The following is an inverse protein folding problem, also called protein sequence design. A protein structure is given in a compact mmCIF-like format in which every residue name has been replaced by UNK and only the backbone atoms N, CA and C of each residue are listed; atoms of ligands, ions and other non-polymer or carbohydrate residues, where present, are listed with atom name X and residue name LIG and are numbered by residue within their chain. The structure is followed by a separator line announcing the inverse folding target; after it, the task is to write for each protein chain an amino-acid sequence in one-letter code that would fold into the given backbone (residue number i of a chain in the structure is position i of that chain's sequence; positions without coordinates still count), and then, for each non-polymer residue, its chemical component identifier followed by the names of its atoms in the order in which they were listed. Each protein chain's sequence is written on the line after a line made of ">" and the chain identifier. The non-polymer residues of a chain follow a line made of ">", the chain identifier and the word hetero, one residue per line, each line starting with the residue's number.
data_IF_061622396080
#
_entry.id   IF_061622396080
#
_cell.length_a   1.000
_cell.length_b   1.000
_cell.length_c   1.000
_cell.angle_alpha   90.00
_cell.angle_beta   90.00
_cell.angle_gamma   90.00
#
_symmetry.space_group_name_H-M   'P 1'
#
loop_
_entity.id
_entity.type
_entity.pdbx_description
1 polymer ?
#
# COMPACT_ATOMS: atom_id res chain seq x y z
N UNK A 1 56.20 79.91 -45.63
CA UNK A 1 55.32 79.08 -46.95
C UNK A 1 55.51 77.76 -46.64
N UNK A 2 54.25 77.17 -46.68
CA UNK A 2 54.48 75.43 -46.95
C UNK A 2 54.02 74.85 -45.48
N UNK A 3 52.80 74.16 -45.53
CA UNK A 3 52.03 73.21 -45.28
C UNK A 3 52.54 72.12 -44.75
N UNK A 4 52.25 71.24 -43.92
CA UNK A 4 51.33 70.45 -43.29
C UNK A 4 51.23 69.53 -42.62
N UNK A 5 50.84 68.78 -41.22
CA UNK A 5 49.94 67.70 -41.96
C UNK A 5 50.11 67.26 -40.36
N UNK A 6 48.79 66.64 -40.26
CA UNK A 6 47.96 66.29 -38.68
C UNK A 6 48.67 64.91 -38.31
N UNK A 7 49.01 64.73 -36.63
CA UNK A 7 49.32 63.40 -36.14
C UNK A 7 48.05 63.44 -35.49
N UNK A 8 47.24 62.66 -35.53
CA UNK A 8 45.82 62.01 -35.10
C UNK A 8 46.26 60.78 -34.00
N UNK A 9 45.86 60.42 -32.83
CA UNK A 9 45.87 59.84 -31.75
C UNK A 9 45.54 59.05 -32.21
N UNK A 10 46.08 57.45 -32.34
CA UNK A 10 45.08 55.97 -32.92
C UNK A 10 44.94 54.87 -31.42
N UNK A 11 43.75 55.49 -31.28
CA UNK A 11 42.95 54.20 -29.88
C UNK A 11 42.89 53.22 -30.53
N UNK A 12 43.07 52.13 -30.35
CA UNK A 12 42.92 50.96 -30.63
C UNK A 12 41.79 50.85 -29.98
N UNK A 13 40.29 50.21 -30.79
CA UNK A 13 39.33 49.42 -30.37
C UNK A 13 39.50 48.25 -30.70
N UNK A 14 39.36 47.53 -29.65
CA UNK A 14 39.80 45.75 -29.75
C UNK A 14 37.84 45.48 -29.93
N UNK A 15 38.14 45.18 -31.38
CA UNK A 15 36.54 44.72 -31.99
C UNK A 15 36.42 43.14 -31.63
N UNK A 16 35.66 42.71 -30.26
CA UNK A 16 35.23 41.32 -30.43
C UNK A 16 34.55 40.85 -31.51
N UNK A 17 34.72 40.52 -32.61
CA UNK A 17 34.41 39.54 -33.35
C UNK A 17 34.06 38.41 -32.86
N UNK A 18 32.88 38.25 -32.34
CA UNK A 18 32.25 36.72 -32.38
C UNK A 18 32.11 36.21 -33.78
N UNK A 19 32.77 35.32 -33.91
CA UNK A 19 32.91 34.19 -35.40
C UNK A 19 31.70 33.54 -35.75
N UNK A 20 31.33 34.03 -37.15
CA UNK A 20 30.43 33.22 -37.67
C UNK A 20 30.01 31.71 -37.28
N UNK A 21 28.63 31.18 -36.92
CA UNK A 21 28.91 30.03 -36.13
C UNK A 21 28.47 29.46 -37.54
N UNK A 22 29.06 28.27 -37.75
CA UNK A 22 29.70 26.78 -38.39
C UNK A 22 27.91 26.77 -39.01
N UNK A 23 27.35 26.46 -40.32
CA UNK A 23 25.74 25.83 -40.60
C UNK A 23 25.61 24.61 -39.46
N UNK A 24 26.60 23.92 -39.62
CA UNK A 24 27.20 22.97 -39.44
C UNK A 24 26.23 22.97 -37.88
N UNK A 25 26.66 23.99 -37.05
CA UNK A 25 26.60 24.22 -35.57
C UNK A 25 24.96 24.76 -34.90
N UNK A 26 23.97 25.37 -36.51
CA UNK A 26 22.76 25.42 -36.20
C UNK A 26 22.12 24.06 -36.14
N UNK A 27 22.27 23.48 -37.13
CA UNK A 27 21.92 22.08 -37.58
C UNK A 27 21.84 20.83 -36.38
N UNK A 28 22.94 21.13 -35.70
CA UNK A 28 23.32 20.30 -34.26
C UNK A 28 22.38 20.53 -32.98
N UNK A 29 22.06 21.92 -33.07
CA UNK A 29 21.15 22.75 -31.59
C UNK A 29 20.04 22.59 -32.59
N UNK A 30 19.40 22.74 -33.46
CA UNK A 30 18.04 22.67 -33.99
C UNK A 30 17.40 20.78 -34.22
N UNK A 31 18.66 20.13 -33.87
CA UNK A 31 17.93 18.34 -33.71
C UNK A 31 18.22 18.13 -32.14
N UNK A 32 19.22 19.22 -31.14
CA UNK A 32 19.25 18.05 -29.87
C UNK A 32 18.26 19.07 -29.43
N UNK A 33 17.54 19.94 -29.85
CA UNK A 33 16.33 20.17 -29.43
C UNK A 33 15.20 19.18 -29.33
N UNK A 34 15.51 17.99 -28.77
CA UNK A 34 15.16 16.83 -28.75
C UNK A 34 13.78 16.55 -28.52
N UNK A 35 12.93 16.11 -29.13
CA UNK A 35 11.47 15.46 -28.74
C UNK A 35 12.03 15.04 -27.46
N UNK A 36 11.69 15.32 -26.28
CA UNK A 36 11.73 14.60 -25.03
C UNK A 36 10.39 14.12 -25.79
N UNK A 37 9.71 12.57 -25.76
CA UNK A 37 8.99 12.12 -26.04
C UNK A 37 8.13 12.03 -24.38
N UNK A 38 6.91 13.16 -24.64
CA UNK A 38 5.59 13.32 -24.20
C UNK A 38 5.06 12.39 -23.31
N UNK A 39 6.43 12.01 -21.89
CA UNK A 39 5.48 10.44 -21.23
C UNK A 39 4.10 10.60 -21.38
N UNK A 40 2.56 9.46 -21.67
CA UNK A 40 1.62 9.95 -21.68
C UNK A 40 1.04 10.17 -19.73
N UNK A 41 0.04 10.69 -20.09
CA UNK A 41 -0.50 11.45 -18.89
C UNK A 41 -0.71 10.13 -17.98
N UNK A 42 -0.39 10.61 -16.80
CA UNK A 42 -1.15 8.97 -15.51
C UNK A 42 -2.27 8.84 -15.46
N UNK A 43 -3.78 8.29 -16.16
CA UNK A 43 -4.72 8.38 -16.08
C UNK A 43 -5.22 8.01 -14.33
N UNK A 44 -6.21 9.13 -14.09
CA UNK A 44 -6.51 9.12 -12.16
C UNK A 44 -7.83 8.37 -12.31
N UNK A 45 -8.98 8.80 -13.17
CA UNK A 45 -10.10 8.14 -12.68
C UNK A 45 -10.58 6.78 -13.13
N UNK A 46 -9.52 5.97 -14.20
CA UNK A 46 -10.24 4.90 -14.21
C UNK A 46 -9.58 3.80 -13.36
N UNK A 47 -8.23 3.99 -12.82
CA UNK A 47 -7.84 3.19 -12.05
C UNK A 47 -8.38 3.19 -10.43
N UNK A 48 -8.93 4.83 -10.26
CA UNK A 48 -10.00 5.30 -8.35
C UNK A 48 -10.65 4.45 -9.07
N UNK A 49 -12.07 4.30 -10.16
CA UNK A 49 -13.26 3.60 -10.23
C UNK A 49 -12.96 2.11 -9.96
N UNK A 50 -11.73 2.21 -10.44
CA UNK A 50 -11.59 0.29 -10.26
C UNK A 50 -10.94 -0.24 -9.11
N UNK A 51 -10.53 0.71 -8.49
CA UNK A 51 -9.96 0.59 -6.82
C UNK A 51 -11.55 0.82 -5.98
N UNK A 52 -12.02 1.66 -6.04
CA UNK A 52 -13.41 1.51 -5.46
C UNK A 52 -14.12 0.41 -5.69
N UNK A 53 -14.86 -0.07 -6.55
CA UNK A 53 -15.26 -1.49 -7.57
C UNK A 53 -14.75 -2.30 -6.62
N UNK A 54 -13.46 -2.63 -6.86
CA UNK A 54 -12.27 -3.91 -6.72
C UNK A 54 -12.47 -4.04 -4.70
N UNK A 55 -12.50 -2.71 -3.78
CA UNK A 55 -12.78 -2.66 -2.34
C UNK A 55 -13.97 -2.93 -1.88
N UNK A 56 -15.12 -2.79 -2.80
CA UNK A 56 -16.41 -3.37 -2.65
C UNK A 56 -16.77 -4.68 -2.15
N UNK A 57 -15.88 -4.88 -3.70
CA UNK A 57 -16.11 -6.78 -3.67
C UNK A 57 -15.11 -7.20 -2.73
N UNK A 58 -14.01 -6.97 -2.36
CA UNK A 58 -13.56 -7.35 -1.06
C UNK A 58 -14.15 -7.21 -0.53
N UNK A 59 -14.90 -6.26 0.66
CA UNK A 59 -15.04 -6.06 1.63
C UNK A 59 -16.82 -6.81 1.75
N UNK A 60 -17.57 -6.94 0.58
CA UNK A 60 -19.08 -7.91 0.05
C UNK A 60 -18.01 -9.27 0.58
N UNK A 61 -17.06 -9.58 -0.09
CA UNK A 61 -17.08 -11.19 -0.15
C UNK A 61 -16.17 -11.99 0.90
N UNK A 62 -15.65 -11.22 1.21
CA UNK A 62 -15.36 -11.50 2.82
C UNK A 62 -15.93 -11.01 4.08
N UNK A 63 -17.23 -10.34 3.94
CA UNK A 63 -18.22 -10.44 5.12
C UNK A 63 -18.92 -11.23 4.76
N UNK A 64 -19.59 -12.02 3.22
CA UNK A 64 -20.74 -13.14 3.01
C UNK A 64 -20.07 -13.97 3.68
N UNK A 65 -18.66 -14.56 3.16
CA UNK A 65 -17.93 -15.57 3.50
C UNK A 65 -17.78 -15.78 5.21
N UNK A 66 -17.56 -14.45 5.83
CA UNK A 66 -17.51 -15.06 7.33
C UNK A 66 -18.84 -14.97 7.95
N UNK A 67 -20.12 -14.51 7.17
CA UNK A 67 -21.06 -14.42 7.70
C UNK A 67 -22.53 -15.86 7.43
N UNK A 68 -21.65 -16.68 6.24
CA UNK A 68 -21.67 -17.76 6.05
C UNK A 68 -21.42 -18.97 7.10
N UNK A 69 -19.75 -18.35 7.26
CA UNK A 69 -19.26 -19.49 8.28
C UNK A 69 -20.05 -19.63 9.79
N UNK A 70 -20.19 -17.79 9.80
CA UNK A 70 -20.96 -17.71 11.50
C UNK A 70 -22.79 -18.34 11.42
N UNK A 71 -23.41 -18.23 10.35
CA UNK A 71 -24.72 -19.46 9.89
C UNK A 71 -24.55 -20.79 10.06
N UNK A 72 -23.46 -21.05 9.40
CA UNK A 72 -22.84 -22.80 9.28
C UNK A 72 -22.85 -23.31 10.78
N UNK A 73 -22.55 -22.66 11.61
CA UNK A 73 -22.04 -22.44 13.13
C UNK A 73 -23.46 -22.18 14.16
N UNK A 74 -24.07 -21.60 13.88
CA UNK A 74 -24.99 -21.26 14.79
C UNK A 74 -25.96 -22.29 14.58
N UNK A 75 -26.09 -22.59 13.32
CA UNK A 75 -26.96 -23.50 13.21
C UNK A 75 -26.85 -24.86 13.59
N UNK A 76 -25.73 -25.77 14.19
CA UNK A 76 -25.56 -26.48 14.88
C UNK A 76 -25.64 -26.11 16.50
N UNK A 77 -26.52 -25.23 16.52
CA UNK A 77 -26.44 -24.37 18.15
C UNK A 77 -28.14 -24.91 18.62
N UNK A 78 -28.62 -24.61 17.80
CA UNK A 78 -30.27 -24.77 17.77
C UNK A 78 -31.39 -23.30 18.15
N UNK A 79 -31.87 -22.75 17.35
CA UNK A 79 -32.14 -21.59 17.08
C UNK A 79 -32.52 -20.73 15.99
N UNK A 80 -33.20 -19.93 15.67
CA UNK A 80 -33.81 -19.37 14.68
C UNK A 80 -32.61 -18.08 13.93
N UNK A 81 -32.06 -18.48 12.77
CA UNK A 81 -31.37 -17.98 12.33
C UNK A 81 -31.33 -16.11 11.90
N UNK A 82 -30.95 -15.59 12.56
CA UNK A 82 -30.87 -13.90 12.14
C UNK A 82 -29.79 -13.35 12.62
N UNK A 83 -29.46 -12.23 12.05
CA UNK A 83 -28.27 -11.43 12.04
C UNK A 83 -27.87 -10.64 13.36
N UNK A 84 -29.13 -11.07 14.18
CA UNK A 84 -28.42 -10.44 15.72
C UNK A 84 -28.04 -11.79 16.32
N UNK A 85 -28.18 -12.99 16.21
CA UNK A 85 -28.40 -14.00 16.65
C UNK A 85 -26.72 -15.04 16.53
N UNK A 86 -27.02 -14.76 15.19
CA UNK A 86 -25.26 -15.00 14.96
C UNK A 86 -24.09 -13.91 15.48
N UNK A 87 -24.42 -12.60 15.19
CA UNK A 87 -23.23 -11.63 15.59
C UNK A 87 -23.02 -11.69 17.17
N UNK A 88 -24.19 -11.95 18.33
CA UNK A 88 -24.45 -12.57 19.64
C UNK A 88 -23.52 -13.26 20.08
N UNK A 89 -23.74 -14.26 18.96
CA UNK A 89 -22.79 -15.84 19.78
C UNK A 89 -21.49 -15.88 19.29
N UNK A 90 -21.18 -14.92 17.73
CA UNK A 90 -19.85 -14.56 17.85
C UNK A 90 -19.06 -13.66 18.54
N UNK A 91 -20.01 -12.68 19.06
CA UNK A 91 -19.26 -12.20 20.43
C UNK A 91 -19.08 -12.98 21.62
N UNK A 92 -20.13 -13.85 22.07
CA UNK A 92 -19.64 -14.49 23.27
C UNK A 92 -18.62 -15.88 22.67
N UNK A 93 -18.90 -16.28 21.75
CA UNK A 93 -17.52 -17.19 21.02
C UNK A 93 -16.11 -16.39 20.62
N UNK A 94 -16.06 -15.36 20.67
CA UNK A 94 -14.82 -14.34 20.23
C UNK A 94 -13.84 -14.33 22.14
N UNK A 95 -15.06 -13.60 22.75
CA UNK A 95 -14.72 -13.54 24.22
C UNK A 95 -13.96 -14.65 24.65
N UNK A 96 -14.49 -16.23 24.11
CA UNK A 96 -14.02 -17.00 25.04
C UNK A 96 -12.92 -17.76 24.12
N UNK A 97 -12.71 -17.58 22.82
CA UNK A 97 -11.57 -18.18 22.01
C UNK A 97 -10.58 -16.72 22.28
N UNK A 98 -9.83 -16.44 23.18
CA UNK A 98 -7.88 -16.98 23.06
C UNK A 98 -7.33 -16.71 24.27
N UNK A 99 -6.69 -18.00 24.81
CA UNK A 99 -5.61 -18.11 25.43
C UNK A 99 -4.28 -17.23 24.16
N UNK A 100 -4.27 -17.52 23.14
CA UNK A 100 -3.08 -17.24 22.21
C UNK A 100 -2.56 -15.92 21.70
N UNK A 101 -3.12 -14.63 22.27
CA UNK A 101 -3.24 -13.13 22.43
C UNK A 101 -2.46 -12.52 23.53
N UNK A 102 -2.67 -13.61 24.74
CA UNK A 102 -1.90 -13.22 25.81
C UNK A 102 -0.34 -13.28 25.45
N UNK A 103 0.56 -14.07 24.59
CA UNK A 103 1.43 -14.40 24.57
C UNK A 103 1.69 -14.62 23.14
N UNK A 104 1.84 -13.99 21.99
CA UNK A 104 2.38 -14.16 20.98
C UNK A 104 3.12 -14.36 20.79
N UNK A 105 4.57 -15.59 20.02
CA UNK A 105 5.66 -15.33 19.76
C UNK A 105 5.82 -15.74 18.03
N UNK A 106 6.47 -14.88 17.37
CA UNK A 106 6.16 -15.40 16.14
C UNK A 106 6.49 -15.99 15.44
N UNK A 107 7.39 -17.49 15.82
CA UNK A 107 7.58 -18.96 15.62
C UNK A 107 5.94 -19.59 15.92
N UNK A 108 5.37 -19.28 16.56
CA UNK A 108 3.87 -19.92 16.47
C UNK A 108 2.90 -19.85 15.64
N UNK A 109 3.11 -18.84 14.59
CA UNK A 109 2.61 -18.73 12.82
C UNK A 109 3.17 -20.20 12.21
N UNK A 110 4.61 -20.40 12.10
CA UNK A 110 5.13 -21.30 12.03
C UNK A 110 5.29 -22.86 12.10
N UNK A 111 5.03 -22.98 13.46
CA UNK A 111 4.96 -24.33 14.49
C UNK A 111 3.80 -24.37 14.82
N UNK A 112 2.53 -23.77 14.66
CA UNK A 112 1.33 -24.10 14.76
C UNK A 112 0.20 -25.05 13.53
N UNK A 113 0.12 -26.04 13.97
CA UNK A 113 -0.91 -27.04 13.01
C UNK A 113 -1.88 -26.14 12.59
N UNK A 114 -2.21 -25.71 10.88
CA UNK A 114 -3.30 -25.24 10.68
C UNK A 114 -4.41 -25.34 11.65
N UNK A 115 -5.11 -26.61 11.53
CA UNK A 115 -6.20 -27.10 12.34
C UNK A 115 -6.32 -26.31 13.91
N UNK A 116 -5.05 -25.91 14.07
CA UNK A 116 -5.47 -24.97 15.63
C UNK A 116 -5.36 -23.84 15.52
N UNK A 117 -5.02 -22.50 14.12
CA UNK A 117 -5.13 -21.37 14.13
C UNK A 117 -6.76 -21.13 14.00
N UNK A 118 -6.40 -19.41 14.98
CA UNK A 118 -7.94 -19.08 14.39
C UNK A 118 -7.84 -18.12 13.09
N UNK A 119 -9.28 -17.75 12.64
CA UNK A 119 -9.53 -17.14 11.41
C UNK A 119 -8.30 -16.21 11.26
N UNK A 120 -7.72 -15.28 11.42
CA UNK A 120 -7.21 -13.87 11.65
C UNK A 120 -5.48 -14.83 11.55
N UNK A 121 -5.51 -15.89 12.21
CA UNK A 121 -3.93 -16.19 12.35
C UNK A 121 -3.52 -16.80 10.68
N UNK A 122 -4.93 -17.78 10.57
CA UNK A 122 -4.81 -18.39 9.18
C UNK A 122 -4.88 -17.52 8.10
N UNK A 123 -5.52 -16.10 8.50
CA UNK A 123 -5.72 -15.43 6.96
C UNK A 123 -3.87 -14.89 7.29
N UNK A 124 -2.87 -14.09 8.06
CA UNK A 124 -1.62 -13.88 8.04
C UNK A 124 -1.07 -15.55 7.60
N UNK A 125 -1.17 -16.78 7.92
CA UNK A 125 -0.39 -17.59 7.07
C UNK A 125 -0.83 -17.39 5.75
N UNK A 126 -1.80 -17.52 5.54
CA UNK A 126 -2.48 -17.68 3.61
C UNK A 126 -1.58 -16.37 3.37
N UNK A 127 -1.65 -14.91 3.30
CA UNK A 127 -0.94 -13.77 3.21
C UNK A 127 0.13 -14.13 3.02
N UNK A 128 1.06 -14.50 4.07
CA UNK A 128 2.90 -14.82 3.98
C UNK A 128 3.16 -15.98 2.92
N UNK A 129 2.11 -16.53 2.54
CA UNK A 129 2.12 -18.37 1.57
C UNK A 129 2.12 -17.23 0.07
N UNK A 130 1.13 -16.58 0.04
CA UNK A 130 1.38 -16.16 -1.30
C UNK A 130 1.66 -14.67 -1.68
N UNK A 131 2.82 -14.22 -0.67
CA UNK A 131 3.38 -13.43 -0.60
C UNK A 131 4.95 -14.12 -1.32
N UNK A 132 4.89 -15.04 -0.62
CA UNK A 132 6.17 -15.76 -1.21
C UNK A 132 5.88 -17.02 -2.85
N UNK A 133 4.95 -17.64 -3.08
CA UNK A 133 4.08 -18.17 -4.08
C UNK A 133 4.69 -16.83 -5.08
N UNK A 134 4.05 -15.78 -4.95
CA UNK A 134 3.67 -14.52 -5.67
C UNK A 134 5.04 -14.31 -6.39
N UNK A 135 6.31 -14.10 -4.90
CA UNK A 135 7.51 -13.95 -5.17
C UNK A 135 8.37 -15.29 -6.42
N UNK A 136 8.29 -16.27 -6.02
CA UNK A 136 8.67 -17.30 -6.88
C UNK A 136 8.34 -17.11 -8.20
N UNK A 137 6.76 -17.01 -8.24
CA UNK A 137 6.84 -16.81 -9.65
C UNK A 137 6.64 -15.60 -10.40
N UNK A 138 7.71 -14.47 -9.90
CA UNK A 138 7.94 -13.17 -10.32
C UNK A 138 9.67 -13.78 -11.06
N UNK A 139 10.16 -14.74 -10.62
CA UNK A 139 11.41 -15.24 -10.97
C UNK A 139 11.69 -15.83 -12.15
N UNK A 140 9.97 -16.69 -12.87
CA UNK A 140 10.17 -17.26 -13.74
C UNK A 140 10.42 -16.53 -15.14
N UNK A 141 9.79 -15.34 -15.24
CA UNK A 141 9.96 -14.04 -16.12
C UNK A 141 9.81 -12.63 -15.82
N UNK A 142 10.43 -12.28 -16.66
CA UNK A 142 9.82 -10.52 -16.76
C UNK A 142 8.43 -10.53 -16.97
N UNK A 143 7.87 -11.22 -17.50
CA UNK A 143 5.87 -11.34 -18.02
C UNK A 143 5.74 -10.88 -16.61
N UNK A 144 5.84 -12.59 -15.72
CA UNK A 144 5.25 -12.80 -14.91
C UNK A 144 5.63 -11.61 -13.73
N UNK A 145 6.86 -11.06 -13.41
CA UNK A 145 7.44 -9.87 -12.99
C UNK A 145 5.75 -9.13 -13.07
N UNK A 146 5.71 -8.64 -14.24
CA UNK A 146 4.94 -6.94 -14.54
C UNK A 146 3.37 -7.86 -13.88
N UNK A 147 2.97 -8.79 -13.55
CA UNK A 147 1.80 -9.65 -13.22
C UNK A 147 1.33 -8.50 -11.87
N UNK A 148 2.57 -8.65 -11.13
CA UNK A 148 2.92 -8.33 -9.50
C UNK A 148 3.42 -7.05 -9.10
N UNK A 149 3.40 -5.76 -10.18
CA UNK A 149 4.26 -4.60 -10.20
C UNK A 149 3.43 -3.76 -10.84
N UNK A 150 3.21 -2.45 -10.18
CA UNK A 150 1.86 -1.50 -10.47
C UNK A 150 2.89 -0.54 -11.21
N UNK A 151 2.85 -0.14 -12.37
CA UNK A 151 3.34 0.99 -13.33
C UNK A 151 3.07 2.00 -13.65
N UNK A 152 2.25 3.13 -12.84
CA UNK A 152 1.00 4.31 -13.07
C UNK A 152 0.79 4.70 -14.76
N UNK A 153 2.28 4.47 -15.71
CA UNK A 153 1.91 4.70 -16.62
C UNK A 153 1.05 3.67 -17.52
N UNK A 154 1.31 2.73 -17.69
CA UNK A 154 0.51 1.30 -17.82
C UNK A 154 -0.65 0.94 -17.07
N UNK A 155 -1.84 1.33 -17.91
CA UNK A 155 -3.23 1.25 -17.46
C UNK A 155 -3.99 -0.14 -17.18
N UNK A 156 -3.02 -0.77 -16.32
CA UNK A 156 -3.25 -2.08 -15.89
C UNK A 156 -4.19 -1.80 -14.41
N UNK A 157 -5.13 -1.64 -14.47
CA UNK A 157 -5.88 -1.11 -12.84
C UNK A 157 -5.57 -2.36 -11.82
N UNK A 158 -5.59 -3.96 -12.35
CA UNK A 158 -5.55 -4.73 -11.41
C UNK A 158 -4.33 -4.76 -10.80
N UNK A 159 -3.33 -4.61 -11.20
CA UNK A 159 -1.96 -4.20 -10.53
C UNK A 159 -2.13 -3.46 -9.63
N UNK A 160 -2.67 -2.59 -8.99
CA UNK A 160 -2.96 -1.80 -7.90
C UNK A 160 -3.33 -2.42 -6.76
N UNK A 161 -3.61 -4.36 -7.07
CA UNK A 161 -3.86 -5.21 -6.08
C UNK A 161 -2.94 -6.49 -6.16
N UNK A 162 -2.64 -6.46 -7.03
CA UNK A 162 -1.75 -7.95 -7.37
C UNK A 162 -0.29 -7.45 -6.97
N UNK A 163 0.11 -6.10 -7.12
CA UNK A 163 1.66 -5.75 -7.04
C UNK A 163 1.83 -5.51 -5.75
N UNK A 164 0.89 -5.65 -4.77
CA UNK A 164 0.77 -5.64 -3.14
C UNK A 164 1.51 -7.59 -2.39
N UNK A 165 1.76 -7.97 -3.66
CA UNK A 165 1.95 -9.53 -3.33
C UNK A 165 3.76 -9.70 -4.14
N UNK A 166 4.18 -8.88 -4.72
CA UNK A 166 5.12 -8.92 -5.41
C UNK A 166 6.19 -8.11 -4.58
N UNK A 167 7.75 -8.55 -4.80
CA UNK A 167 8.51 -8.20 -3.97
C UNK A 167 9.81 -8.06 -4.92
N UNK A 168 10.61 -7.15 -5.17
CA UNK A 168 11.82 -6.84 -6.08
C UNK A 168 13.10 -7.62 -5.01
N UNK A 169 13.04 -8.21 -4.36
CA UNK A 169 14.26 -9.06 -3.57
C UNK A 169 14.16 -9.66 -2.37
N UNK A 170 15.52 -10.71 -2.06
CA UNK A 170 15.17 -11.61 -0.68
C UNK A 170 14.76 -10.55 0.81
N UNK A 171 15.71 -9.61 1.09
CA UNK A 171 15.58 -8.84 1.79
C UNK A 171 14.20 -7.79 2.06
N UNK A 172 13.57 -7.51 0.85
CA UNK A 172 12.46 -6.94 0.57
C UNK A 172 11.15 -7.76 1.41
N UNK A 173 10.91 -9.08 0.59
CA UNK A 173 10.37 -10.05 1.08
C UNK A 173 10.40 -10.56 2.62
N UNK A 174 11.50 -10.79 3.17
CA UNK A 174 12.19 -10.92 4.24
C UNK A 174 11.77 -10.00 5.34
N UNK A 175 12.16 -8.43 5.07
CA UNK A 175 11.36 -7.58 6.24
C UNK A 175 9.83 -7.64 5.97
N UNK A 176 9.06 -7.39 5.23
CA UNK A 176 7.35 -7.39 4.35
C UNK A 176 6.84 -8.78 5.96
N UNK A 177 7.36 -9.65 5.57
CA UNK A 177 6.80 -10.76 5.98
C UNK A 177 7.33 -10.67 7.71
N UNK A 178 8.28 -10.30 7.81
CA UNK A 178 8.74 -10.32 9.82
C UNK A 178 7.59 -9.16 9.89
N UNK A 179 7.54 -8.26 9.46
CA UNK A 179 6.70 -6.80 9.52
C UNK A 179 5.35 -7.91 9.67
N UNK A 180 4.86 -8.25 8.79
CA UNK A 180 3.40 -8.92 8.78
C UNK A 180 3.29 -9.67 9.85
N UNK A 181 3.96 -10.65 10.51
CA UNK A 181 4.27 -11.48 11.37
C UNK A 181 4.40 -10.67 12.92
N UNK A 182 5.27 -9.52 12.64
CA UNK A 182 5.28 -8.70 13.92
C UNK A 182 3.90 -8.11 14.43
N UNK A 183 3.25 -7.73 13.54
CA UNK A 183 2.21 -6.75 13.62
C UNK A 183 0.58 -7.15 13.49
N UNK A 184 0.70 -7.93 12.95
CA UNK A 184 -0.69 -9.33 12.04
C UNK A 184 -1.24 -9.78 13.47
N UNK A 185 -0.99 -10.23 13.95
CA UNK A 185 -1.48 -10.78 15.43
C UNK A 185 -2.15 -9.86 16.53
N UNK A 186 -1.39 -9.20 16.54
CA UNK A 186 -1.17 -7.80 18.08
C UNK A 186 -2.76 -7.37 17.17
N UNK A 187 -2.27 -6.93 15.69
CA UNK A 187 -3.76 -6.06 14.81
C UNK A 187 -5.10 -6.50 15.37
N UNK A 188 -4.86 -8.23 14.80
CA UNK A 188 -5.80 -9.07 14.64
C UNK A 188 -6.37 -9.43 16.21
N UNK A 189 -6.12 -8.92 17.21
CA UNK A 189 -6.64 -9.27 18.66
C UNK A 189 -7.14 -7.59 19.28
N UNK A 190 -7.03 -6.65 18.33
CA UNK A 190 -7.39 -5.53 18.78
C UNK A 190 -9.26 -5.64 19.08
N UNK A 191 -9.62 -4.70 19.61
CA UNK A 191 -11.59 -4.16 19.45
C UNK A 191 -11.97 -4.40 18.07
N UNK A 192 -11.46 -3.83 17.29
CA UNK A 192 -11.28 -3.31 15.84
C UNK A 192 -11.35 -4.99 14.81
N UNK A 193 -10.77 -5.65 15.47
CA UNK A 193 -10.76 -6.87 14.37
C UNK A 193 -11.17 -8.44 15.11
N UNK A 194 -11.33 -8.12 16.48
CA UNK A 194 -11.63 -9.34 17.07
C UNK A 194 -11.61 -10.78 17.09
N UNK A 195 -9.93 -11.08 16.27
CA UNK A 195 -9.85 -12.23 15.61
C UNK A 195 -10.37 -12.66 14.28
N UNK A 196 -10.83 -11.83 14.09
CA UNK A 196 -11.83 -11.91 12.30
C UNK A 196 -11.16 -11.96 11.54
N UNK A 197 -10.49 -13.25 10.72
CA UNK A 197 -9.67 -13.18 9.90
C UNK A 197 -10.41 -12.85 8.10
N UNK A 198 -11.23 -12.76 8.20
CA UNK A 198 -12.76 -12.14 6.88
C UNK A 198 -11.93 -10.11 7.17
N UNK A 199 -12.68 -9.74 8.63
CA UNK A 199 -12.33 -8.62 8.12
C UNK A 199 -10.86 -7.93 8.35
N UNK A 200 -9.62 -8.91 8.63
CA UNK A 200 -8.50 -8.40 8.42
C UNK A 200 -8.13 -8.86 7.28
N UNK A 201 -8.07 -9.61 6.65
CA UNK A 201 -8.27 -9.84 4.81
C UNK A 201 -9.02 -8.73 4.15
N UNK A 202 -9.88 -8.55 4.56
CA UNK A 202 -10.48 -6.67 3.72
C UNK A 202 -10.11 -5.78 3.87
N UNK A 203 -9.50 -5.28 5.08
CA UNK A 203 -8.63 -4.04 5.66
C UNK A 203 -7.10 -4.72 5.16
N UNK A 204 -6.38 -5.30 5.01
CA UNK A 204 -5.33 -5.68 4.43
C UNK A 204 -5.41 -5.06 3.05
N UNK A 205 -6.16 -5.95 2.27
CA UNK A 205 -6.21 -6.09 0.77
C UNK A 205 -6.22 -4.70 0.32
N UNK A 206 -7.59 -4.16 1.42
CA UNK A 206 -7.75 -2.74 0.56
C UNK A 206 -6.59 -1.56 1.01
N UNK A 207 -6.19 -2.07 2.27
CA UNK A 207 -4.84 -0.86 2.58
C UNK A 207 -3.91 -1.17 1.55
N UNK A 208 -3.56 -2.01 0.74
CA UNK A 208 -2.69 -2.26 0.03
C UNK A 208 -2.77 -1.80 -1.77
N UNK A 209 -4.57 -1.86 -1.43
CA UNK A 209 -4.80 -1.49 -2.86
C UNK A 209 -5.04 0.66 -2.88
N UNK A 210 -5.56 1.02 -1.59
CA UNK A 210 -5.31 2.63 -1.27
C UNK A 210 -4.30 2.92 -1.54
N UNK A 211 -2.79 2.29 -1.08
CA UNK A 211 -2.02 2.31 -1.06
C UNK A 211 -0.80 2.37 -2.26
N UNK A 212 -1.46 1.58 -3.07
CA UNK A 212 -0.84 1.84 -4.55
C UNK A 212 -1.48 2.74 -5.04
N UNK A 213 -2.86 3.02 -4.89
CA UNK A 213 -3.61 3.96 -5.29
C UNK A 213 -2.75 5.64 -5.07
N UNK A 214 -3.01 5.73 -3.76
CA UNK A 214 -2.17 7.01 -3.37
C UNK A 214 -1.13 7.30 -4.34
N UNK A 215 -0.02 6.01 -4.68
CA UNK A 215 1.62 6.18 -5.33
C UNK A 215 0.98 6.50 -6.85
N UNK A 216 0.13 5.74 -7.37
CA UNK A 216 -0.43 5.69 -8.69
C UNK A 216 -1.33 7.34 -9.10
N UNK A 217 -1.50 8.10 -8.06
CA UNK A 217 -2.57 9.59 -7.81
C UNK A 217 -1.02 10.35 -7.42
N UNK A 218 -0.02 10.24 -7.25
CA UNK A 218 1.16 11.02 -6.82
C UNK A 218 1.87 11.45 -8.18
N UNK A 219 1.82 9.50 -8.56
CA UNK A 219 2.86 10.47 -9.94
C UNK A 219 2.06 10.83 -11.35
N UNK A 220 1.08 11.40 -10.87
CA UNK A 220 -0.14 12.53 -11.68
C UNK A 220 0.70 13.82 -11.43
N UNK A 221 1.42 14.45 -10.38
CA UNK A 221 1.69 15.24 -9.45
C UNK A 221 2.71 16.37 -10.62
N UNK A 222 2.46 17.63 -11.16
CA UNK A 222 4.22 18.35 -12.24
C UNK A 222 4.96 17.62 -10.81
N UNK A 223 5.42 17.96 -9.16
CA UNK A 223 6.27 17.96 -8.93
C UNK A 223 7.16 16.67 -9.67
N UNK A 224 8.83 17.27 -9.96
CA UNK A 224 8.82 16.21 -10.55
C UNK A 224 9.63 14.64 -9.85
N UNK A 225 9.77 14.66 -8.74
CA UNK A 225 10.71 13.78 -7.94
C UNK A 225 8.88 12.42 -8.02
N UNK A 226 7.92 13.33 -7.92
CA UNK A 226 6.65 12.38 -7.67
C UNK A 226 6.18 12.25 -9.48
N UNK A 227 6.80 12.70 -10.09
CA UNK A 227 6.53 12.47 -11.65
C UNK A 227 7.69 11.49 -11.68
N UNK A 228 8.86 10.95 -11.51
CA UNK A 228 9.88 9.99 -11.75
C UNK A 228 9.72 8.65 -11.72
N UNK A 229 8.32 8.45 -10.61
CA UNK A 229 7.48 7.55 -10.31
C UNK A 229 6.72 6.41 -11.15
N UNK A 230 6.48 7.78 -12.73
CA UNK A 230 5.33 6.91 -13.80
C UNK A 230 5.86 5.76 -14.15
N UNK A 231 6.99 5.55 -14.47
CA UNK A 231 7.87 4.30 -14.74
C UNK A 231 8.35 3.54 -14.43
N UNK A 232 8.57 3.67 -13.18
CA UNK A 232 9.12 2.86 -11.80
C UNK A 232 7.89 1.98 -11.69
N UNK A 233 8.10 0.38 -11.62
CA UNK A 233 7.14 -0.35 -11.36
C UNK A 233 7.02 -0.70 -9.28
N UNK A 234 6.36 -0.42 -9.36
CA UNK A 234 5.76 -0.03 -7.45
C UNK A 234 5.22 -1.68 -7.20
N UNK A 235 6.11 -2.17 -6.07
CA UNK A 235 5.90 -3.44 -5.71
C UNK A 235 5.76 -4.11 -3.99
N UNK A 236 5.17 -4.97 -3.61
CA UNK A 236 5.34 -4.58 -1.96
C UNK A 236 4.33 -4.97 -1.21
N UNK A 237 4.14 -5.66 -0.24
CA UNK A 237 2.94 -5.82 0.67
C UNK A 237 2.91 -4.67 1.83
N UNK A 238 4.15 -3.86 1.59
CA UNK A 238 4.59 -2.65 2.94
C UNK A 238 3.35 -1.46 3.10
N UNK A 239 2.92 -1.38 1.80
CA UNK A 239 1.70 -0.51 1.89
C UNK A 239 0.57 -0.91 2.90
N UNK A 240 -0.10 -2.24 2.83
CA UNK A 240 -1.00 -2.81 3.67
C UNK A 240 -0.16 -2.86 5.06
N UNK A 241 1.07 -3.06 5.21
CA UNK A 241 1.24 -3.46 6.63
C UNK A 241 1.61 -1.90 7.10
N UNK A 242 2.17 -1.02 6.45
CA UNK A 242 1.86 0.44 7.07
C UNK A 242 0.47 1.25 7.37
N UNK A 243 -0.96 0.49 7.08
CA UNK A 243 -2.03 0.69 6.91
C UNK A 243 -2.13 -0.33 8.43
N UNK A 244 -1.46 -1.58 8.42
CA UNK A 244 -1.86 -2.08 10.17
C UNK A 244 -0.95 -1.20 11.06
N UNK A 245 0.23 -0.88 10.89
CA UNK A 245 1.61 -0.25 11.86
C UNK A 245 -0.18 0.70 12.33
N UNK A 246 -0.23 2.23 11.51
CA UNK A 246 -1.32 2.97 12.08
C UNK A 246 -2.25 2.52 12.98
N UNK A 247 -3.05 1.31 12.24
CA UNK A 247 -4.39 0.70 12.86
C UNK A 247 -4.26 0.49 14.56
N UNK A 248 -2.83 -0.33 14.23
CA UNK A 248 -2.94 -1.20 16.02
C UNK A 248 -2.36 0.16 16.75
N UNK A 249 -1.32 0.67 16.43
CA UNK A 249 -0.75 2.05 16.88
C UNK A 249 -1.80 2.88 17.73
N UNK A 250 -2.69 3.32 16.72
CA UNK A 250 -4.02 4.34 17.27
C UNK A 250 -4.88 3.84 18.28
N UNK A 251 -5.11 2.02 17.73
CA UNK A 251 -5.67 1.33 19.10
C UNK A 251 -4.89 0.89 20.25
N UNK A 252 -3.35 1.23 20.67
CA UNK A 252 -3.08 1.04 21.51
C UNK A 252 -2.29 2.17 21.68
N UNK A 253 -2.03 3.43 21.85
CA UNK A 253 -1.38 4.31 22.16
C UNK A 253 -0.32 4.40 22.85
N UNK A 254 -0.45 3.88 24.13
CA UNK A 254 0.15 3.66 25.11
C UNK A 254 1.57 2.54 25.65
N UNK A 255 1.09 1.53 24.44
CA UNK A 255 2.35 0.38 24.09
C UNK A 255 3.63 0.50 23.61
N UNK A 256 4.82 -0.32 23.88
CA UNK A 256 5.83 -0.04 23.08
C UNK A 256 5.61 -1.05 21.72
N UNK A 257 6.27 -0.70 20.77
CA UNK A 257 6.51 -1.59 19.74
C UNK A 257 7.84 -1.52 18.86
N UNK A 258 7.96 -2.81 18.66
CA UNK A 258 9.42 -3.50 18.29
C UNK A 258 9.71 -2.80 16.54
N UNK A 259 10.33 -1.76 16.91
CA UNK A 259 10.79 -1.71 15.64
C UNK A 259 12.84 -2.36 15.08
N UNK A 260 12.79 -3.19 14.48
CA UNK A 260 14.05 -3.98 14.80
C UNK A 260 14.66 -4.26 15.80
N UNK A 261 13.97 -4.56 16.52
CA UNK A 261 14.10 -5.48 17.76
C UNK A 261 14.30 -4.26 18.85
N UNK A 262 14.00 -3.02 18.31
CA UNK A 262 14.25 -1.75 19.88
C UNK A 262 12.47 -1.22 20.00
N UNK A 263 12.47 -1.60 21.33
CA UNK A 263 11.37 -1.20 21.81
C UNK A 263 10.81 0.41 22.20
N UNK A 264 10.03 0.71 21.19
CA UNK A 264 9.96 2.31 21.02
C UNK A 264 8.60 2.74 21.60
N UNK A 265 7.96 3.87 22.13
CA UNK A 265 6.67 4.14 22.48
C UNK A 265 5.84 4.57 21.12
N UNK A 266 5.11 3.66 20.79
CA UNK A 266 4.19 3.44 19.24
C UNK A 266 3.76 5.12 19.02
N UNK A 267 3.06 5.91 19.73
CA UNK A 267 3.05 7.04 19.17
C UNK A 267 3.42 8.44 18.41
N UNK A 268 5.01 8.43 19.15
CA UNK A 268 6.34 8.89 18.86
C UNK A 268 6.62 8.19 17.23
N UNK A 269 6.05 6.78 17.42
CA UNK A 269 6.95 6.19 16.27
C UNK A 269 6.13 6.10 14.93
N UNK A 270 5.12 6.07 15.31
CA UNK A 270 3.51 6.58 14.13
C UNK A 270 4.66 7.53 13.68
N UNK A 271 4.22 9.09 14.16
CA UNK A 271 4.12 9.87 13.81
C UNK A 271 6.25 10.21 13.35
N UNK A 272 6.97 9.77 13.65
CA UNK A 272 8.02 9.52 12.91
C UNK A 272 8.06 8.91 11.90
N UNK A 273 7.60 7.46 11.36
CA UNK A 273 6.75 7.28 10.16
C UNK A 273 6.69 8.01 9.35
N UNK A 274 5.37 8.77 9.82
CA UNK A 274 4.45 9.74 9.00
C UNK A 274 5.41 11.07 8.22
N UNK A 275 6.61 11.31 9.41
CA UNK A 275 6.95 12.53 8.71
C UNK A 275 8.57 12.08 7.73
N UNK A 276 8.74 11.15 7.71
CA UNK A 276 9.90 9.38 7.47
C UNK A 276 9.31 9.96 5.83
N UNK A 277 7.77 9.49 5.76
CA UNK A 277 7.50 9.13 4.10
C UNK A 277 6.99 10.45 3.67
N UNK A 278 6.22 11.45 4.58
CA UNK A 278 5.98 12.79 4.01
C UNK A 278 7.37 13.34 3.19
N UNK A 279 8.07 13.37 4.36
CA UNK A 279 9.93 13.69 3.58
C UNK A 279 9.86 12.67 2.61
N UNK A 280 10.13 11.72 2.25
CA UNK A 280 10.24 10.91 0.99
C UNK A 280 9.34 10.98 -0.30
N UNK A 281 8.48 11.34 -0.32
CA UNK A 281 7.30 11.40 -0.75
C UNK A 281 7.80 12.81 -1.55
N UNK A 282 8.43 14.08 -1.05
CA UNK A 282 8.35 15.31 -1.65
C UNK A 282 9.85 15.69 -1.72
N UNK A 283 10.61 15.05 -1.13
CA UNK A 283 12.23 15.39 -0.51
C UNK A 283 13.36 13.93 -1.23
N UNK A 284 12.46 12.84 -1.44
CA UNK A 284 13.41 11.78 -1.06
C UNK A 284 14.42 11.51 0.01
N UNK A 285 14.96 10.44 -0.39
CA UNK A 285 16.06 10.33 0.65
C UNK A 285 17.04 9.67 -0.57
N UNK A 286 18.47 9.98 -0.40
CA UNK A 286 18.95 9.69 -1.53
C UNK A 286 19.64 8.16 -1.32
N UNK A 287 19.64 7.65 -2.94
CA UNK A 287 20.08 6.24 -2.80
C UNK A 287 18.65 5.50 -1.97
N UNK A 288 17.65 5.46 -1.48
CA UNK A 288 16.56 4.71 -1.00
C UNK A 288 15.33 5.02 -1.92
N UNK A 289 15.25 4.44 -2.94
CA UNK A 289 13.72 4.16 -3.62
C UNK A 289 12.77 3.04 -3.29
N UNK A 290 12.27 4.08 -1.93
CA UNK A 290 11.03 3.52 -1.25
C UNK A 290 9.61 4.15 -1.98
N UNK A 291 8.65 3.57 -2.03
CA UNK A 291 7.06 4.02 -2.40
C UNK A 291 6.71 4.80 -1.31
N UNK A 292 7.60 6.08 -1.45
CA UNK A 292 6.58 6.87 0.21
C UNK A 292 5.30 7.14 -0.16
N UNK A 293 5.08 7.72 -1.45
CA UNK A 293 3.56 8.03 -1.41
C UNK A 293 2.92 6.88 -1.14
N UNK A 294 2.79 5.72 -1.42
CA UNK A 294 2.10 3.96 -0.76
C UNK A 294 2.23 3.97 0.36
N UNK A 295 3.40 4.31 1.14
CA UNK A 295 3.54 4.23 2.55
C UNK A 295 2.53 5.09 2.92
N UNK A 296 2.64 5.72 3.02
CA UNK A 296 1.52 7.44 3.51
C UNK A 296 0.47 6.89 2.90
N UNK A 297 -0.25 6.53 2.06
CA UNK A 297 -1.29 6.45 1.52
C UNK A 297 -2.09 4.90 2.51
N UNK A 298 -1.25 4.25 3.05
CA UNK A 298 -1.37 2.95 3.85
C UNK A 298 -1.63 3.39 5.63
N UNK A 299 -0.79 4.32 5.75
CA UNK A 299 -0.96 5.07 7.04
C UNK A 299 -2.10 5.73 7.10
N UNK A 300 -2.40 6.98 6.15
CA UNK A 300 -3.84 7.71 6.20
C UNK A 300 -4.69 6.52 6.31
N UNK A 301 -5.03 5.39 5.42
CA UNK A 301 -6.02 4.68 5.62
C UNK A 301 -6.07 3.72 6.82
N UNK A 302 -4.95 3.12 7.36
CA UNK A 302 -5.13 2.20 8.28
C UNK A 302 -5.67 3.39 9.90
N UNK A 303 -4.56 4.92 9.56
CA UNK A 303 -5.64 5.83 10.80
C UNK A 303 -7.01 6.10 10.21
N UNK A 304 -7.38 6.24 9.37
CA UNK A 304 -8.64 6.87 8.96
C UNK A 304 -9.98 5.40 9.16
N UNK A 305 -9.37 4.25 9.40
CA UNK A 305 -10.76 3.10 9.80
C UNK A 305 -10.41 3.19 11.06
N UNK A 306 -9.40 2.96 12.13
CA UNK A 306 -9.49 3.43 13.30
C UNK A 306 -10.50 4.23 13.86
N UNK A 307 -9.79 5.17 13.11
CA UNK A 307 -10.33 7.13 13.54
C UNK A 307 -11.96 7.11 13.65
N UNK A 308 -12.27 6.99 12.50
CA UNK A 308 -14.07 6.61 11.87
C UNK A 308 -14.91 5.15 12.65
N UNK A 309 -14.25 4.48 13.39
CA UNK A 309 -14.68 3.13 13.74
C UNK A 309 -15.25 2.16 12.55
N UNK A 310 -14.37 1.78 12.17
CA UNK A 310 -14.35 0.87 10.41
C UNK A 310 -15.12 0.12 10.71
N UNK A 311 -15.14 -0.65 12.08
CA UNK A 311 -15.89 -1.47 12.55
C UNK A 311 -17.09 -1.42 12.56
N UNK A 312 -17.98 -0.80 13.10
CA UNK A 312 -19.13 -0.02 13.33
C UNK A 312 -19.78 0.38 12.08
N UNK A 313 -19.02 0.97 11.25
CA UNK A 313 -19.48 2.00 10.15
C UNK A 313 -19.31 1.36 8.96
N UNK A 314 -18.64 0.50 8.85
CA UNK A 314 -18.14 -0.03 7.98
C UNK A 314 -18.11 -1.67 7.84
N UNK A 315 -17.11 -2.68 8.59
CA UNK A 315 -17.59 -3.95 8.13
C UNK A 315 -18.94 -4.61 8.85
N UNK A 316 -19.90 -4.22 10.19
CA UNK A 316 -20.96 -4.73 10.51
C UNK A 316 -21.80 -4.32 9.55
N UNK A 317 -22.27 -3.20 8.68
CA UNK A 317 -23.01 -3.24 8.09
C UNK A 317 -22.86 -3.55 6.88
N UNK A 318 -22.12 -4.37 6.08
CA UNK A 318 -21.50 -4.83 5.19
C UNK A 318 -21.98 -5.95 5.52
N UNK A 319 -21.76 -6.74 6.56
CA UNK A 319 -22.18 -7.80 7.11
C UNK A 319 -23.30 -8.20 7.10
N UNK A 320 -24.12 -7.45 7.79
CA UNK A 320 -25.60 -7.07 7.90
C UNK A 320 -26.24 -7.13 6.16
N UNK A 321 -25.66 -6.46 5.49
CA UNK A 321 -25.87 -6.44 4.06
C UNK A 321 -26.11 -7.90 3.00
N UNK A 322 -24.55 -8.21 3.50
CA UNK A 322 -24.80 -9.65 2.97
C UNK A 322 -25.57 -10.71 3.81
N UNK A 323 -25.76 -10.82 4.98
CA UNK A 323 -26.56 -11.61 5.62
C UNK A 323 -27.93 -11.76 5.08
N UNK A 324 -28.31 -10.23 4.45
CA UNK A 324 -29.76 -9.43 4.03
C UNK A 324 -30.28 -10.95 2.42
N UNK A 325 -28.97 -10.06 1.47
CA UNK A 325 -28.42 -10.70 0.20
C UNK A 325 -28.75 -12.56 0.41
N UNK A 326 -27.96 -13.33 1.16
CA UNK A 326 -28.04 -14.39 0.59
C UNK A 326 -29.04 -15.41 1.48
N UNK A 327 -29.30 -14.55 2.81
CA UNK A 327 -30.58 -15.21 3.02
C UNK A 327 -31.78 -14.79 2.07
N UNK A 328 -32.47 -13.44 1.36
CA UNK A 328 -33.13 -13.52 0.20
C UNK A 328 -32.45 -14.45 -1.16
N UNK A 329 -31.31 -15.17 -1.40
CA UNK A 329 -30.94 -16.14 -1.99
C UNK A 329 -31.04 -17.40 -1.82
N UNK A 330 -31.33 -17.62 -0.53
CA UNK A 330 -31.73 -18.99 0.14
C UNK A 330 -30.34 -19.94 0.11
N UNK A 331 -29.46 -18.90 0.48
CA UNK A 331 -28.20 -19.67 0.47
C UNK A 331 -28.10 -19.83 2.06
N UNK A 332 -28.60 -19.16 3.07
CA UNK A 332 -28.26 -18.76 4.58
C UNK A 332 -29.82 -18.80 5.33
#
# INVERSE_FOLDING_TARGET
>A
MLRSSLWRNVTARISNRIPPQSPFRRYATQEHQAHQPRLHPVRILGPTLWALAASGSIYLGCAAYEVYQDVQQFKGQVGTVSYNSIDATRQIQGVLRSPATARFSVSDIFTTPWARLNSAEAMLVTTGGLNFAAFGLQRLSSSTFMFFAHVPMYARNFTLLTSMFGHSGYLHIGFNMLALSSFGPALAATATFQSSGAHLAAFYLTGGLFSSLAHHISCASPIARMAAGRMSPGLGASGAIYAMVAAYVLSYPNVKIGIMFVPVPAVPALWSLVAFETWGTFFGWGGLRLAHAAHLGGLLLGAGYVHFDGRKRIWQPTRKFAFNVMRRMEIV
#
